data_IF_729749725365
#
_entry.id   IF_729749725365
#
_cell.length_a   1.000
_cell.length_b   1.000
_cell.length_c   1.000
_cell.angle_alpha   90.00
_cell.angle_beta   90.00
_cell.angle_gamma   90.00
#
_symmetry.space_group_name_H-M   'P 1'
#
loop_
_entity.id
_entity.type
_entity.pdbx_description
1 polymer ?
#
# COMPACT_ATOMS: atom_id res chain seq x y z
N UNK A 1 -14.64 -6.32 -4.04
CA UNK A 1 -15.55 -7.87 -4.21
C UNK A 1 -14.96 -8.77 -4.91
N UNK A 2 -13.99 -9.64 -4.07
CA UNK A 2 -13.26 -10.62 -4.05
C UNK A 2 -13.65 -11.91 -3.88
N UNK A 3 -14.82 -13.02 -4.10
CA UNK A 3 -15.26 -14.01 -3.69
C UNK A 3 -13.75 -14.83 -3.32
N UNK A 4 -13.59 -15.24 -2.21
CA UNK A 4 -13.20 -16.93 -1.71
C UNK A 4 -13.84 -17.63 -2.34
N UNK A 5 -12.46 -18.64 -3.17
CA UNK A 5 -12.98 -19.91 -4.20
C UNK A 5 -13.34 -20.92 -2.80
N UNK A 6 -15.07 -21.37 -3.06
CA UNK A 6 -16.04 -22.37 -1.87
C UNK A 6 -15.00 -23.71 -2.22
N UNK A 7 -14.78 -24.22 -0.87
CA UNK A 7 -14.28 -25.95 -1.23
C UNK A 7 -15.41 -26.46 -1.63
N UNK A 8 -15.11 -27.05 -2.54
CA UNK A 8 -16.46 -28.59 -3.04
C UNK A 8 -15.87 -29.65 -1.59
N UNK A 9 -16.69 -29.54 -0.97
CA UNK A 9 -16.84 -31.33 -0.36
C UNK A 9 -17.33 -32.17 -1.46
N UNK A 10 -16.65 -33.25 -1.33
CA UNK A 10 -16.60 -34.58 -2.76
C UNK A 10 -17.37 -35.38 -1.43
N UNK A 11 -18.35 -35.85 -1.58
CA UNK A 11 -19.44 -37.66 -1.46
C UNK A 11 -19.93 -37.94 -2.34
N UNK A 12 -19.29 -38.61 -2.85
CA UNK A 12 -19.46 -40.06 -3.62
C UNK A 12 -20.63 -40.81 -2.77
N UNK A 13 -21.49 -41.53 -3.33
CA UNK A 13 -22.42 -41.84 -4.21
C UNK A 13 -23.44 -42.44 -4.68
N UNK A 14 -24.18 -42.43 -4.91
CA UNK A 14 -25.50 -43.78 -5.32
C UNK A 14 -26.06 -43.75 -6.44
N UNK A 15 -26.08 -44.34 -7.47
CA UNK A 15 -26.99 -44.72 -8.79
C UNK A 15 -28.57 -44.50 -9.00
N UNK A 16 -28.69 -44.14 -9.77
CA UNK A 16 -29.94 -44.55 -10.97
C UNK A 16 -30.37 -43.73 -12.37
N UNK A 17 -30.57 -44.26 -13.18
CA UNK A 17 -30.82 -43.92 -14.61
C UNK A 17 -32.27 -43.75 -14.78
N UNK A 18 -32.55 -42.23 -15.69
CA UNK A 18 -33.90 -42.61 -16.88
C UNK A 18 -34.26 -41.23 -16.89
N UNK A 19 -34.51 -40.67 -17.81
CA UNK A 19 -34.59 -40.34 -19.40
C UNK A 19 -34.38 -38.22 -19.29
N UNK A 20 -34.12 -37.66 -20.46
CA UNK A 20 -34.02 -36.55 -20.14
C UNK A 20 -34.96 -35.99 -20.94
N UNK A 21 -35.49 -35.03 -20.32
CA UNK A 21 -36.70 -33.76 -20.91
C UNK A 21 -36.20 -32.95 -20.53
N UNK A 22 -35.84 -32.08 -21.35
CA UNK A 22 -34.87 -30.28 -21.61
C UNK A 22 -36.34 -29.57 -21.93
N UNK A 23 -36.57 -29.03 -20.10
CA UNK A 23 -37.37 -27.74 -19.71
C UNK A 23 -36.28 -26.93 -19.23
N UNK A 24 -36.31 -25.48 -19.54
CA UNK A 24 -35.39 -24.48 -19.48
C UNK A 24 -36.26 -23.52 -18.35
N UNK A 25 -35.90 -24.02 -17.38
CA UNK A 25 -36.13 -23.67 -15.84
C UNK A 25 -35.48 -22.49 -15.71
N UNK A 26 -35.47 -21.21 -16.24
CA UNK A 26 -34.58 -20.27 -15.37
C UNK A 26 -34.68 -20.25 -14.20
N UNK A 27 -33.75 -20.59 -13.73
CA UNK A 27 -33.57 -21.05 -11.91
C UNK A 27 -33.11 -19.33 -11.80
N UNK A 28 -34.00 -18.22 -11.30
CA UNK A 28 -33.79 -16.98 -10.94
C UNK A 28 -32.66 -17.32 -9.41
N UNK A 29 -31.78 -17.77 -9.29
CA UNK A 29 -31.13 -17.71 -7.97
C UNK A 29 -30.99 -15.81 -7.61
N UNK A 30 -32.21 -15.94 -7.07
CA UNK A 30 -31.65 -14.89 -5.64
C UNK A 30 -30.60 -15.24 -4.71
N UNK A 31 -29.93 -15.04 -5.03
CA UNK A 31 -28.48 -15.23 -3.48
C UNK A 31 -28.74 -14.29 -2.78
N UNK A 32 -29.97 -14.75 -1.61
CA UNK A 32 -29.87 -13.80 -0.44
C UNK A 32 -28.67 -13.23 -0.14
N UNK A 33 -28.58 -11.92 0.45
CA UNK A 33 -27.58 -11.46 1.19
C UNK A 33 -26.44 -12.35 2.18
N UNK A 34 -25.76 -12.71 2.11
CA UNK A 34 -24.65 -13.67 2.71
C UNK A 34 -25.07 -13.35 4.20
N UNK A 35 -25.78 -14.62 4.59
CA UNK A 35 -26.18 -14.47 6.29
C UNK A 35 -24.96 -14.01 7.37
N UNK A 36 -24.79 -13.36 8.15
CA UNK A 36 -24.11 -12.92 9.17
C UNK A 36 -23.64 -14.33 9.85
N UNK A 37 -22.83 -14.15 9.88
CA UNK A 37 -22.39 -15.08 10.46
C UNK A 37 -21.76 -14.82 11.48
N UNK A 38 -21.94 -14.45 12.83
CA UNK A 38 -20.98 -14.27 14.05
C UNK A 38 -19.64 -15.95 14.72
N UNK A 39 -18.47 -14.90 14.28
CA UNK A 39 -17.60 -16.41 14.42
C UNK A 39 -16.80 -15.84 16.56
N UNK A 40 -17.70 -14.95 17.11
CA UNK A 40 -17.64 -14.55 18.09
C UNK A 40 -16.60 -13.37 18.46
N UNK A 41 -15.63 -13.19 19.58
CA UNK A 41 -14.92 -11.92 19.69
C UNK A 41 -13.55 -12.73 19.46
N UNK A 42 -12.69 -11.49 18.57
CA UNK A 42 -11.15 -11.98 18.32
C UNK A 42 -10.26 -11.66 19.41
N UNK A 43 -10.81 -12.44 20.59
CA UNK A 43 -9.93 -12.82 21.46
C UNK A 43 -8.58 -13.91 21.72
N UNK A 44 -8.39 -14.55 20.66
CA UNK A 44 -7.09 -15.29 20.53
C UNK A 44 -6.24 -14.74 20.34
N UNK A 45 -4.86 -14.66 20.83
CA UNK A 45 -3.41 -14.20 20.82
C UNK A 45 -2.59 -15.26 19.87
N UNK A 46 -1.68 -14.69 19.17
CA UNK A 46 -0.71 -15.73 18.76
C UNK A 46 0.36 -15.54 19.73
N UNK A 47 0.57 -16.45 20.28
CA UNK A 47 2.09 -16.82 21.14
C UNK A 47 3.40 -16.40 20.85
N UNK A 48 3.67 -15.99 19.49
CA UNK A 48 4.82 -15.13 18.88
C UNK A 48 4.55 -13.46 18.83
N UNK A 49 3.83 -13.32 18.06
CA UNK A 49 3.59 -11.94 17.60
C UNK A 49 2.73 -11.33 18.44
N UNK A 50 1.83 -11.97 19.07
CA UNK A 50 0.77 -11.27 20.14
C UNK A 50 -0.68 -10.50 19.16
N UNK A 51 -0.14 -11.05 17.95
CA UNK A 51 -1.37 -10.73 16.75
C UNK A 51 -2.80 -11.50 17.82
N UNK A 52 -4.08 -10.51 17.53
CA UNK A 52 -5.21 -11.21 17.55
C UNK A 52 -5.68 -12.21 16.54
N UNK A 53 -6.64 -12.68 17.13
CA UNK A 53 -7.40 -13.93 15.69
C UNK A 53 -8.55 -14.41 16.58
N UNK A 54 -10.25 -14.39 15.82
CA UNK A 54 -10.87 -15.71 16.00
C UNK A 54 -10.35 -17.07 16.13
N UNK A 55 -10.95 -17.32 16.74
CA UNK A 55 -10.72 -19.40 17.15
C UNK A 55 -10.80 -20.07 15.79
N UNK A 56 -11.46 -19.23 14.89
CA UNK A 56 -11.37 -20.47 13.59
C UNK A 56 -10.54 -19.96 13.10
N UNK A 57 -10.05 -18.89 13.02
CA UNK A 57 -8.93 -18.99 12.27
C UNK A 57 -7.39 -19.62 12.76
N UNK A 58 -7.81 -20.61 13.47
CA UNK A 58 -6.68 -21.30 13.95
C UNK A 58 -6.25 -22.00 12.89
N UNK A 59 -4.83 -22.18 12.71
CA UNK A 59 -4.10 -23.68 11.59
C UNK A 59 -5.04 -25.07 12.05
N UNK A 60 -5.08 -25.75 11.92
CA UNK A 60 -6.20 -27.06 12.13
C UNK A 60 -5.07 -27.73 12.47
N UNK A 61 -4.04 -28.15 11.39
CA UNK A 61 -3.00 -29.06 11.45
C UNK A 61 -1.76 -29.11 12.32
N UNK A 62 -1.85 -27.63 13.03
CA UNK A 62 -0.96 -27.10 13.86
C UNK A 62 -1.15 -26.87 15.38
N UNK A 63 -2.65 -26.88 15.42
CA UNK A 63 -3.71 -26.63 16.56
C UNK A 63 -3.80 -27.82 17.65
N UNK A 64 -3.56 -27.86 18.61
CA UNK A 64 -3.91 -28.74 19.61
C UNK A 64 -5.26 -28.28 20.54
N UNK A 65 -6.10 -29.33 20.49
CA UNK A 65 -7.27 -29.60 21.71
C UNK A 65 -6.65 -28.45 22.82
N UNK A 66 -7.26 -26.99 23.32
CA UNK A 66 -7.01 -26.07 24.04
C UNK A 66 -5.56 -25.21 24.21
N UNK A 67 -4.95 -25.57 22.44
CA UNK A 67 -4.05 -24.63 22.54
C UNK A 67 -3.79 -24.66 20.82
N UNK A 68 -4.40 -22.87 20.49
CA UNK A 68 -5.14 -22.76 19.30
C UNK A 68 -3.78 -22.35 18.47
N UNK A 69 -2.80 -22.63 17.42
CA UNK A 69 -2.05 -22.05 16.57
C UNK A 69 -2.46 -21.28 15.97
N UNK A 70 -1.65 -19.74 15.47
CA UNK A 70 -2.27 -19.12 14.27
C UNK A 70 -0.91 -18.94 13.63
N UNK A 71 -0.88 -19.13 12.12
CA UNK A 71 0.34 -19.08 11.06
C UNK A 71 0.48 -17.78 10.37
N UNK A 72 -1.12 -17.38 10.04
CA UNK A 72 -1.54 -16.18 9.06
C UNK A 72 -0.33 -14.78 9.38
N UNK A 73 -0.01 -14.96 10.64
CA UNK A 73 0.77 -13.84 11.34
C UNK A 73 2.26 -13.32 11.01
N UNK A 74 2.79 -14.37 12.22
CA UNK A 74 3.98 -14.16 11.79
C UNK A 74 4.62 -15.77 11.31
N UNK A 75 3.95 -16.59 10.72
CA UNK A 75 4.36 -17.80 10.31
C UNK A 75 5.08 -18.60 11.59
N UNK A 76 4.32 -19.08 12.54
CA UNK A 76 5.17 -19.78 13.87
C UNK A 76 6.21 -19.22 14.30
N UNK A 77 6.39 -17.78 14.38
CA UNK A 77 7.82 -16.79 15.07
C UNK A 77 8.57 -17.17 13.63
N UNK A 78 8.45 -17.85 12.67
CA UNK A 78 9.24 -17.66 11.44
C UNK A 78 9.56 -16.19 10.97
N UNK A 79 8.47 -15.13 10.79
CA UNK A 79 8.67 -13.71 10.43
C UNK A 79 8.82 -12.93 11.87
N UNK A 80 10.30 -12.15 11.90
CA UNK A 80 10.24 -11.31 12.79
C UNK A 80 10.49 -10.07 12.03
N UNK A 81 10.04 -8.78 11.66
CA UNK A 81 10.03 -7.93 11.86
C UNK A 81 9.98 -6.39 12.19
N UNK A 82 10.80 -5.41 12.71
CA UNK A 82 10.55 -4.62 13.18
C UNK A 82 9.65 -3.76 13.29
N UNK A 83 9.01 -3.77 14.55
CA UNK A 83 7.65 -2.94 15.13
C UNK A 83 7.96 -1.99 13.89
N UNK A 84 6.61 -1.28 13.65
CA UNK A 84 7.13 0.26 13.13
C UNK A 84 7.00 1.54 14.18
N UNK A 85 7.98 2.17 13.90
CA UNK A 85 8.19 3.57 15.03
C UNK A 85 6.85 4.01 15.26
N UNK A 86 7.17 4.31 16.70
CA UNK A 86 6.07 5.07 17.46
C UNK A 86 5.70 5.85 16.82
N UNK A 87 4.37 5.68 16.53
CA UNK A 87 4.10 7.24 15.44
C UNK A 87 3.59 8.07 16.44
N UNK A 88 3.65 9.10 16.42
CA UNK A 88 3.41 10.25 16.89
C UNK A 88 1.51 10.29 17.60
N UNK A 89 1.48 10.24 18.75
CA UNK A 89 -0.21 10.57 19.43
C UNK A 89 -0.85 10.94 19.19
N UNK A 90 -0.87 12.17 18.27
CA UNK A 90 -1.83 12.57 17.65
C UNK A 90 -2.30 12.04 16.31
N UNK A 91 -0.68 11.80 15.16
CA UNK A 91 -1.50 10.79 14.17
C UNK A 91 -1.94 9.51 14.46
N UNK A 92 -1.58 8.60 15.51
CA UNK A 92 -2.45 7.94 16.16
C UNK A 92 -4.29 8.09 16.18
N UNK A 93 -4.25 9.43 16.97
CA UNK A 93 -5.97 9.73 16.88
C UNK A 93 -6.46 9.84 15.94
N UNK A 94 -6.15 10.58 14.92
CA UNK A 94 -6.65 10.50 13.43
C UNK A 94 -7.67 9.21 13.13
N UNK A 95 -6.51 7.57 13.07
CA UNK A 95 -7.55 6.69 13.20
C UNK A 95 -8.37 6.47 13.99
N UNK A 96 -8.71 6.82 14.97
CA UNK A 96 -9.68 6.89 16.00
C UNK A 96 -10.76 7.80 15.55
N UNK A 97 -10.39 8.52 14.71
CA UNK A 97 -11.77 9.34 14.05
C UNK A 97 -12.40 8.94 12.91
N UNK A 98 -13.67 8.66 13.57
CA UNK A 98 -14.45 7.85 12.69
C UNK A 98 -14.77 8.32 10.84
N UNK A 99 -15.01 9.79 11.14
CA UNK A 99 -14.87 10.31 9.74
C UNK A 99 -13.42 10.61 8.93
N UNK A 100 -12.48 10.83 9.57
CA UNK A 100 -11.00 10.08 9.35
C UNK A 100 -11.07 8.70 8.45
N UNK A 101 -11.38 8.02 9.20
CA UNK A 101 -11.41 6.60 9.10
C UNK A 101 -12.56 6.29 8.05
N UNK A 102 -13.76 6.40 7.89
CA UNK A 102 -14.70 6.54 6.73
C UNK A 102 -13.86 6.60 5.13
N UNK A 103 -12.91 7.89 5.61
CA UNK A 103 -12.53 8.47 4.30
C UNK A 103 -11.11 8.27 3.85
N UNK A 104 -10.37 7.59 4.34
CA UNK A 104 -8.97 7.17 4.89
C UNK A 104 -8.47 6.91 3.45
N UNK A 105 -9.28 5.80 2.47
CA UNK A 105 -8.78 6.25 0.90
C UNK A 105 -8.85 7.20 0.38
N UNK A 106 -9.35 8.33 0.88
CA UNK A 106 -9.78 9.52 -0.16
C UNK A 106 -8.47 10.41 0.28
N UNK A 107 -8.56 10.63 1.52
CA UNK A 107 -7.21 11.14 2.62
C UNK A 107 -5.77 10.56 1.53
N UNK A 108 -5.36 9.45 1.65
CA UNK A 108 -4.35 8.78 1.28
C UNK A 108 -3.93 9.20 -0.21
N UNK A 109 -4.84 9.40 -1.44
CA UNK A 109 -5.14 9.73 -2.34
C UNK A 109 -4.87 10.64 -2.66
N UNK A 110 -4.98 11.79 -1.56
CA UNK A 110 -4.31 13.09 -1.86
C UNK A 110 -2.95 12.94 -1.89
N UNK A 111 -2.52 12.25 -1.44
CA UNK A 111 -1.14 12.05 -0.95
C UNK A 111 0.05 11.22 -1.88
N UNK A 112 -0.81 10.58 -2.62
CA UNK A 112 0.32 9.87 -3.56
C UNK A 112 1.03 10.51 -4.46
N UNK A 113 2.31 9.78 -3.92
CA UNK A 113 3.58 10.61 -4.83
C UNK A 113 3.74 9.92 -6.55
N UNK A 114 3.05 8.63 -6.47
CA UNK A 114 2.82 8.05 -7.70
C UNK A 114 1.29 7.71 -8.08
N UNK A 115 1.64 7.67 -9.60
CA UNK A 115 0.23 7.40 -10.40
C UNK A 115 0.14 6.27 -10.91
N UNK A 116 -1.37 5.91 -11.06
CA UNK A 116 -1.66 4.06 -11.22
C UNK A 116 -1.39 4.12 -12.64
N UNK A 117 -0.36 3.55 -12.92
CA UNK A 117 0.06 2.86 -14.72
C UNK A 117 -0.65 1.33 -14.76
N UNK A 118 -1.60 1.58 -15.32
CA UNK A 118 -2.85 0.78 -15.59
C UNK A 118 -2.37 0.16 -17.48
N UNK A 119 -2.54 -0.67 -18.15
CA UNK A 119 -3.32 -0.32 -19.54
C UNK A 119 -4.51 -0.97 -19.46
N UNK A 120 -5.43 -0.47 -19.57
CA UNK A 120 -7.05 -0.52 -19.34
C UNK A 120 -7.20 -0.81 -20.60
N UNK A 121 -7.85 -2.38 -20.68
CA UNK A 121 -8.51 -2.82 -21.82
C UNK A 121 -10.17 -2.45 -21.85
N UNK A 122 -9.93 -1.41 -22.96
CA UNK A 122 -11.78 -1.19 -23.13
C UNK A 122 -12.45 -2.05 -23.81
N UNK A 123 -11.92 -2.69 -24.80
CA UNK A 123 -12.65 -4.05 -25.42
C UNK A 123 -13.63 -4.47 -25.30
N UNK A 124 -14.03 -4.64 -23.68
CA UNK A 124 -14.68 -5.59 -23.23
C UNK A 124 -16.03 -4.47 -22.43
N UNK A 125 -15.94 -3.07 -23.01
CA UNK A 125 -16.97 -2.01 -22.66
C UNK A 125 -17.49 -1.98 -24.29
N UNK A 126 -18.57 -3.29 -24.47
CA UNK A 126 -19.52 -2.99 -26.06
C UNK A 126 -20.58 -1.97 -25.92
N UNK A 127 -20.58 -1.66 -24.77
CA UNK A 127 -22.16 -0.92 -24.32
C UNK A 127 -23.46 -2.00 -24.06
N UNK A 128 -23.26 -3.02 -23.96
CA UNK A 128 -23.82 -4.43 -23.97
C UNK A 128 -24.10 -4.84 -22.29
N UNK A 129 -23.43 -4.03 -21.43
CA UNK A 129 -23.30 -4.58 -19.62
C UNK A 129 -23.13 -3.29 -19.02
N UNK A 130 -22.54 -3.67 -17.42
CA UNK A 130 -22.52 -2.71 -16.60
C UNK A 130 -21.04 -2.35 -16.75
N UNK A 131 -20.34 -1.35 -16.79
CA UNK A 131 -19.09 -1.03 -17.03
C UNK A 131 -17.74 -2.03 -16.81
N UNK A 132 -17.26 -2.55 -17.09
CA UNK A 132 -16.12 -3.61 -16.76
C UNK A 132 -14.65 -2.98 -17.02
N UNK A 133 -13.84 -2.96 -15.41
CA UNK A 133 -12.76 -1.65 -15.52
C UNK A 133 -11.66 -2.83 -15.56
N UNK A 134 -11.46 -3.67 -16.86
CA UNK A 134 -10.79 -4.32 -16.65
C UNK A 134 -9.12 -4.24 -17.53
N UNK A 135 -8.16 -4.64 -16.63
CA UNK A 135 -6.69 -4.51 -16.57
C UNK A 135 -5.84 -5.70 -16.97
N UNK A 136 -5.15 -5.14 -18.32
CA UNK A 136 -3.94 -5.91 -18.79
C UNK A 136 -2.64 -6.04 -18.19
N UNK A 137 -2.27 -7.03 -18.46
CA UNK A 137 -1.03 -7.17 -17.51
C UNK A 137 -0.74 -6.94 -15.81
N UNK A 138 0.06 -6.44 -15.48
CA UNK A 138 0.76 -6.33 -14.51
C UNK A 138 0.44 -4.39 -13.81
N UNK A 139 0.09 -4.28 -12.44
CA UNK A 139 -0.16 -3.37 -12.32
C UNK A 139 1.18 -2.94 -11.62
N UNK A 140 1.39 -1.19 -12.21
CA UNK A 140 2.76 -0.88 -11.68
C UNK A 140 2.48 0.97 -11.32
N UNK A 141 3.26 1.28 -10.68
CA UNK A 141 3.23 2.53 -10.05
C UNK A 141 4.71 3.54 -10.85
N UNK A 142 3.94 4.80 -11.33
CA UNK A 142 4.82 5.55 -12.00
C UNK A 142 5.21 6.66 -11.71
N UNK A 143 5.93 7.38 -10.99
CA UNK A 143 6.31 8.69 -10.78
C UNK A 143 7.09 9.60 -11.86
N UNK A 144 5.84 10.46 -11.64
CA UNK A 144 5.98 11.67 -12.72
C UNK A 144 7.54 12.12 -12.27
N UNK A 145 7.51 13.72 -13.17
CA UNK A 145 8.84 14.68 -13.34
C UNK A 145 8.23 15.60 -12.33
N UNK A 146 9.03 16.56 -11.45
CA UNK A 146 9.36 17.42 -10.12
C UNK A 146 8.52 18.49 -10.69
N UNK A 147 8.73 18.85 -12.02
CA UNK A 147 7.88 20.43 -12.74
C UNK A 147 6.60 19.62 -12.59
N UNK A 148 5.68 20.25 -12.94
CA UNK A 148 4.80 20.43 -13.68
C UNK A 148 4.38 20.67 -15.24
N UNK A 149 3.88 20.27 -16.24
CA UNK A 149 3.96 20.58 -17.27
C UNK A 149 2.48 21.71 -17.12
N UNK A 150 3.03 23.05 -18.31
CA UNK A 150 2.10 24.42 -17.83
C UNK A 150 0.58 23.72 -18.47
N UNK A 151 0.42 22.96 -19.07
CA UNK A 151 -0.88 22.48 -19.53
C UNK A 151 -1.80 22.06 -18.80
N UNK A 152 -1.29 21.10 -18.06
CA UNK A 152 -1.80 19.77 -17.32
C UNK A 152 -2.28 19.88 -15.59
N UNK A 153 -1.47 21.20 -15.61
CA UNK A 153 -1.33 21.33 -13.98
C UNK A 153 -0.80 20.51 -13.03
N UNK A 154 -0.49 20.66 -11.84
CA UNK A 154 0.80 19.75 -10.75
C UNK A 154 -0.42 18.87 -10.79
N UNK A 155 0.14 17.08 -10.22
CA UNK A 155 -0.17 15.93 -9.97
C UNK A 155 0.70 15.23 -9.20
N UNK A 156 0.25 14.45 -8.19
CA UNK A 156 1.14 13.35 -7.43
C UNK A 156 1.74 14.02 -6.55
N UNK A 157 3.45 13.35 -7.43
CA UNK A 157 4.78 14.17 -6.56
C UNK A 157 4.24 16.01 -6.40
N UNK A 158 4.00 16.52 -7.77
CA UNK A 158 4.37 17.66 -8.00
C UNK A 158 3.46 18.47 -7.21
N UNK A 159 2.35 17.79 -6.36
CA UNK A 159 1.40 18.32 -5.67
C UNK A 159 2.16 18.81 -3.98
N UNK A 160 3.36 17.99 -4.01
CA UNK A 160 4.05 18.39 -2.75
C UNK A 160 5.13 19.86 -3.36
N UNK A 161 5.80 20.02 -4.32
CA UNK A 161 6.37 20.56 -4.91
C UNK A 161 6.03 22.35 -5.52
N UNK A 162 5.01 21.97 -6.09
CA UNK A 162 4.40 23.30 -6.91
C UNK A 162 3.90 23.98 -5.51
N UNK A 163 3.79 25.40 -5.71
CA UNK A 163 3.13 26.43 -5.13
C UNK A 163 2.83 26.08 -3.00
N UNK A 164 4.27 25.92 -2.84
CA UNK A 164 4.34 25.45 -1.48
C UNK A 164 3.40 25.65 -0.62
N UNK A 165 2.97 27.36 -0.51
CA UNK A 165 1.82 28.17 -0.23
C UNK A 165 1.08 27.55 0.24
N UNK A 166 0.30 27.05 -1.02
CA UNK A 166 -1.59 26.82 -1.23
C UNK A 166 -1.47 25.58 -1.48
N UNK A 167 -0.54 24.54 -0.70
CA UNK A 167 -0.75 23.02 -1.02
C UNK A 167 -1.74 22.35 -0.59
N UNK A 168 -2.78 22.84 0.09
CA UNK A 168 -3.73 22.12 0.30
C UNK A 168 -4.87 22.59 -0.31
N UNK A 169 -4.94 24.14 -0.79
CA UNK A 169 -6.00 24.09 -1.87
C UNK A 169 -5.32 23.20 -3.33
N UNK A 170 -4.53 23.75 -3.47
CA UNK A 170 -3.50 22.96 -4.66
C UNK A 170 -4.22 21.24 -4.59
N UNK A 171 -4.01 20.60 -3.66
CA UNK A 171 -4.37 19.16 -3.50
C UNK A 171 -5.97 19.13 -3.48
N UNK A 172 -6.86 19.74 -3.11
CA UNK A 172 -8.16 19.86 -2.96
C UNK A 172 -8.54 19.83 -4.65
N UNK A 173 -8.00 20.96 -5.09
CA UNK A 173 -8.39 21.43 -7.30
C UNK A 173 -8.13 20.20 -7.52
N UNK A 174 -7.71 19.18 -7.08
CA UNK A 174 -6.50 18.06 -8.13
C UNK A 174 -7.30 16.79 -7.77
N UNK A 175 -8.23 16.83 -6.32
CA UNK A 175 -8.61 16.11 -6.16
C UNK A 175 -10.60 15.79 -6.28
N UNK A 176 -11.07 17.55 -6.55
CA UNK A 176 -12.23 18.04 -6.90
C UNK A 176 -12.82 16.64 -8.21
N UNK A 177 -12.29 16.94 -9.05
CA UNK A 177 -12.29 16.11 -10.45
C UNK A 177 -12.92 14.56 -10.20
N UNK A 178 -12.26 14.10 -8.88
CA UNK A 178 -11.99 12.39 -8.87
C UNK A 178 -13.38 11.93 -7.75
N UNK A 179 -14.01 12.80 -7.07
CA UNK A 179 -14.98 11.95 -5.69
C UNK A 179 -15.98 13.14 -5.00
N UNK A 180 -17.04 12.91 -5.01
CA UNK A 180 -17.64 13.98 -4.22
C UNK A 180 -17.83 13.43 -3.15
N UNK A 181 -17.18 13.56 -2.27
CA UNK A 181 -16.45 13.65 -0.34
C UNK A 181 -16.07 14.46 -0.12
N UNK A 182 -16.71 15.28 0.76
CA UNK A 182 -16.71 15.80 1.73
C UNK A 182 -15.35 15.99 3.23
N UNK A 183 -14.08 16.31 2.68
CA UNK A 183 -13.43 16.01 3.08
C UNK A 183 -12.83 17.13 4.00
N UNK A 184 -13.01 16.61 5.36
CA UNK A 184 -12.25 17.76 5.83
C UNK A 184 -11.16 18.62 5.72
N UNK A 185 -10.99 19.85 5.68
CA UNK A 185 -10.01 20.72 5.33
C UNK A 185 -8.74 20.77 6.72
N UNK A 186 -9.23 20.49 7.61
CA UNK A 186 -8.50 20.56 8.88
C UNK A 186 -7.71 19.14 8.76
N UNK A 187 -7.91 18.15 8.69
CA UNK A 187 -7.34 17.28 8.38
C UNK A 187 -6.44 17.26 7.28
N UNK A 188 -6.83 17.86 6.18
CA UNK A 188 -5.78 17.89 5.24
C UNK A 188 -4.56 19.00 5.38
N UNK A 189 -5.16 19.88 6.34
CA UNK A 189 -3.78 20.49 6.47
C UNK A 189 -3.18 20.40 7.87
N UNK A 190 -3.41 19.48 8.64
CA UNK A 190 -2.78 18.74 9.29
C UNK A 190 -1.48 17.87 8.62
N UNK A 191 -2.17 17.11 7.71
CA UNK A 191 -1.74 15.66 7.29
C UNK A 191 -0.42 16.35 6.42
N UNK A 192 -0.61 17.92 5.49
CA UNK A 192 0.18 18.32 5.08
C UNK A 192 1.51 18.72 5.38
N UNK A 193 1.43 19.50 6.99
CA UNK A 193 1.75 19.88 7.94
C UNK A 193 3.07 18.91 8.39
N UNK A 194 2.65 17.86 8.75
CA UNK A 194 3.14 16.60 9.42
C UNK A 194 3.86 15.48 8.55
N UNK A 195 3.20 15.04 7.20
CA UNK A 195 4.49 14.50 5.87
C UNK A 195 4.82 15.48 5.72
N UNK A 196 5.00 16.80 5.48
CA UNK A 196 6.02 17.70 5.08
C UNK A 196 7.43 17.65 6.23
N UNK A 197 6.89 17.66 7.91
CA UNK A 197 7.98 17.71 8.63
C UNK A 197 8.35 16.03 9.01
N UNK A 198 7.79 15.15 8.96
CA UNK A 198 8.34 13.47 9.16
C UNK A 198 8.41 12.59 7.98
N UNK A 199 7.66 12.83 7.08
CA UNK A 199 8.60 12.17 5.51
C UNK A 199 9.24 12.33 4.99
N UNK A 200 10.46 11.24 5.05
CA UNK A 200 11.88 11.70 4.55
C UNK A 200 11.65 11.77 3.27
N UNK A 201 10.77 10.52 2.11
CA UNK A 201 10.12 10.88 0.66
C UNK A 201 10.18 13.19 0.46
N UNK A 202 9.29 12.87 1.17
CA UNK A 202 8.51 14.33 0.96
C UNK A 202 9.63 15.73 1.24
N UNK A 203 10.58 15.25 2.60
CA UNK A 203 11.70 16.14 2.49
C UNK A 203 12.81 16.59 1.70
N UNK A 204 12.83 15.24 0.94
CA UNK A 204 14.05 14.97 0.05
C UNK A 204 13.62 15.13 -1.34
N UNK A 205 12.62 15.25 -1.74
CA UNK A 205 11.69 16.02 -2.97
C UNK A 205 12.00 17.28 -2.83
N UNK A 206 11.54 18.01 -1.37
CA UNK A 206 11.66 19.24 -1.53
C UNK A 206 12.87 19.66 -1.47
N UNK A 207 13.55 19.57 -0.92
CA UNK A 207 15.30 20.08 -0.77
C UNK A 207 15.78 19.96 -2.16
N UNK A 208 15.39 18.59 -2.64
CA UNK A 208 16.11 19.06 -4.24
C UNK A 208 15.43 20.08 -5.49
N UNK A 209 14.19 20.51 -4.98
CA UNK A 209 13.67 21.80 -5.74
C UNK A 209 14.53 22.85 -4.89
N UNK A 210 14.20 22.91 -3.58
CA UNK A 210 15.20 24.36 -2.90
C UNK A 210 16.32 24.22 -3.50
N UNK A 211 17.39 23.29 -3.89
CA UNK A 211 18.86 23.51 -3.92
C UNK A 211 19.02 23.73 -5.19
N UNK A 212 17.56 23.40 -6.45
CA UNK A 212 17.79 23.38 -7.90
C UNK A 212 17.16 25.17 -7.78
N UNK A 213 16.51 25.75 -7.00
CA UNK A 213 15.88 26.92 -7.36
C UNK A 213 17.08 27.70 -6.63
N UNK A 214 18.20 27.45 -5.84
CA UNK A 214 19.32 28.58 -5.07
C UNK A 214 20.39 28.32 -6.09
N UNK A 215 20.36 27.43 -7.05
CA UNK A 215 21.82 27.29 -7.89
C UNK A 215 21.05 27.34 -9.57
N UNK A 216 20.16 28.07 -9.40
CA UNK A 216 19.59 28.35 -10.94
C UNK A 216 19.47 27.11 -11.58
N UNK A 217 19.29 25.95 -11.28
CA UNK A 217 19.39 24.82 -12.16
C UNK A 217 17.96 24.43 -13.02
N UNK A 218 18.24 24.99 -14.48
CA UNK A 218 17.03 24.49 -15.08
C UNK A 218 16.52 22.95 -15.48
N UNK A 219 17.64 22.19 -15.19
CA UNK A 219 17.64 20.49 -15.51
C UNK A 219 18.32 20.03 -14.25
N UNK A 220 17.02 19.26 -13.18
CA UNK A 220 18.35 18.69 -12.33
C UNK A 220 17.49 17.08 -11.89
N UNK A 221 18.22 16.44 -11.43
CA UNK A 221 16.83 15.05 -11.07
C UNK A 221 17.13 14.55 -9.67
N UNK A 222 16.11 14.00 -8.89
CA UNK A 222 16.10 13.49 -7.46
C UNK A 222 16.25 12.09 -7.89
N UNK A 223 17.58 11.11 -7.13
CA UNK A 223 17.72 9.77 -7.41
C UNK A 223 17.39 9.17 -5.92
N UNK A 224 16.70 8.35 -5.86
CA UNK A 224 16.60 7.19 -4.58
C UNK A 224 17.38 6.20 -4.66
N UNK A 225 17.97 6.22 -3.40
CA UNK A 225 19.10 5.15 -3.06
C UNK A 225 17.88 3.51 -2.55
N UNK A 226 18.78 2.56 -3.13
CA UNK A 226 18.35 1.26 -2.67
C UNK A 226 19.11 0.60 -1.52
N UNK A 227 20.60 1.45 -1.45
CA UNK A 227 21.62 0.28 -0.49
C UNK A 227 22.34 1.20 0.17
N UNK A 228 21.09 1.63 1.30
CA UNK A 228 21.86 1.83 2.61
C UNK A 228 21.52 0.53 3.92
N UNK A 229 22.66 0.05 3.94
CA UNK A 229 22.87 -1.28 4.69
C UNK A 229 22.17 -1.43 5.82
N UNK A 230 21.62 -0.21 6.40
CA UNK A 230 21.48 -0.49 8.08
C UNK A 230 20.43 1.13 8.26
N UNK A 231 19.27 -0.02 7.64
CA UNK A 231 17.85 1.24 8.37
C UNK A 231 16.88 -0.02 9.28
N UNK A 232 17.58 -1.27 9.47
CA UNK A 232 16.35 -1.80 9.96
C UNK A 232 16.33 -1.82 11.73
N UNK A 233 16.78 -0.22 11.98
CA UNK A 233 16.11 -0.15 13.43
C UNK A 233 15.82 1.43 13.95
N UNK A 234 16.23 2.18 12.70
CA UNK A 234 16.05 3.56 12.83
C UNK A 234 15.25 4.72 11.48
N UNK A 235 14.57 5.59 12.61
CA UNK A 235 14.06 5.81 11.81
C UNK A 235 14.66 6.69 10.38
N UNK A 236 14.23 6.80 9.50
CA UNK A 236 15.05 7.42 8.10
C UNK A 236 15.46 8.68 8.93
N UNK A 237 17.18 9.21 8.26
CA UNK A 237 17.71 10.20 8.78
C UNK A 237 17.79 11.11 7.40
N UNK A 238 17.84 12.51 7.93
CA UNK A 238 17.48 13.42 6.74
C UNK A 238 18.82 13.14 5.49
N UNK A 239 18.96 12.96 4.10
CA UNK A 239 19.77 12.68 3.07
C UNK A 239 19.86 11.29 3.03
N UNK A 240 19.37 10.23 3.90
CA UNK A 240 19.39 8.84 3.52
C UNK A 240 19.17 8.16 2.20
N UNK A 241 17.54 8.90 2.14
CA UNK A 241 16.58 8.28 0.90
C UNK A 241 17.57 8.99 -0.68
N UNK A 242 18.51 10.07 -0.56
CA UNK A 242 18.63 10.31 -1.73
C UNK A 242 19.16 11.48 -1.48
N UNK A 243 19.99 12.41 -2.64
CA UNK A 243 20.23 13.28 -3.52
C UNK A 243 21.93 12.94 -4.11
N UNK A 244 21.81 13.51 -5.58
CA UNK A 244 22.75 13.91 -5.98
C UNK A 244 22.27 14.69 -7.09
N UNK A 245 22.79 16.36 -6.93
CA UNK A 245 22.20 16.93 -8.24
C UNK A 245 23.24 17.47 -9.40
N UNK A 246 23.48 16.67 -10.39
CA UNK A 246 23.92 16.91 -11.31
C UNK A 246 23.27 16.87 -12.67
N UNK A 247 23.82 17.90 -13.65
CA UNK A 247 23.79 17.58 -14.88
C UNK A 247 24.39 16.35 -15.64
N UNK A 248 24.13 15.15 -16.18
CA UNK A 248 24.51 14.33 -16.56
C UNK A 248 25.52 12.98 -16.27
N UNK A 249 25.35 13.19 -15.35
CA UNK A 249 26.50 11.97 -14.61
C UNK A 249 25.78 10.46 -14.91
N UNK A 250 25.98 9.99 -15.87
CA UNK A 250 25.76 8.38 -16.03
C UNK A 250 26.25 7.38 -15.60
N UNK A 251 26.31 7.63 -13.97
CA UNK A 251 27.22 6.67 -13.00
C UNK A 251 25.94 5.62 -12.59
N UNK A 252 25.88 4.66 -13.18
CA UNK A 252 23.78 4.38 -13.24
C UNK A 252 23.84 2.66 -12.53
N UNK A 253 24.52 2.37 -11.60
CA UNK A 253 24.64 1.30 -11.37
C UNK A 253 23.98 0.89 -9.65
N UNK A 254 23.74 1.95 -9.21
CA UNK A 254 23.33 2.10 -7.47
C UNK A 254 22.03 2.53 -6.83
N UNK A 255 21.59 3.45 -7.85
CA UNK A 255 20.18 3.58 -8.13
C UNK A 255 19.32 3.05 -8.70
N UNK A 256 18.05 3.13 -8.41
CA UNK A 256 16.67 2.22 -8.84
C UNK A 256 15.77 3.42 -9.12
N UNK A 257 15.97 4.15 -8.78
CA UNK A 257 14.47 5.09 -9.03
C UNK A 257 15.43 7.00 -9.51
N UNK A 258 15.04 7.20 -10.69
CA UNK A 258 15.66 9.01 -11.16
C UNK A 258 14.11 9.77 -11.70
N UNK A 259 13.68 10.44 -10.59
CA UNK A 259 13.23 11.69 -10.89
C UNK A 259 13.61 12.98 -11.53
N UNK A 260 13.23 13.35 -12.77
CA UNK A 260 14.03 14.55 -13.75
C UNK A 260 12.88 15.47 -13.07
N UNK A 261 13.44 17.13 -13.53
CA UNK A 261 13.13 17.83 -13.26
C UNK A 261 12.04 18.21 -14.21
N UNK A 262 12.02 17.91 -15.90
CA UNK A 262 11.37 18.03 -16.65
C UNK A 262 11.52 16.44 -17.43
N UNK A 263 10.39 15.19 -17.20
CA UNK A 263 10.07 14.33 -18.28
C UNK A 263 8.87 14.01 -18.82
N UNK A 264 8.97 13.99 -20.21
CA UNK A 264 7.89 13.64 -20.72
C UNK A 264 6.93 13.13 -20.93
N UNK A 265 7.72 11.81 -20.00
CA UNK A 265 6.84 10.44 -19.56
C UNK A 265 7.82 9.95 -17.93
N UNK A 266 6.11 9.96 -17.43
CA UNK A 266 6.53 9.09 -16.06
C UNK A 266 7.24 8.03 -16.23
N UNK A 267 8.05 7.96 -15.34
CA UNK A 267 8.77 6.31 -15.08
C UNK A 267 8.06 5.40 -14.12
N UNK A 268 8.68 4.08 -14.33
CA UNK A 268 8.00 3.01 -13.76
C UNK A 268 8.61 2.43 -12.65
N UNK A 269 8.25 2.62 -11.65
CA UNK A 269 8.82 2.00 -10.09
C UNK A 269 8.82 -0.10 -10.18
N UNK A 270 9.78 -0.35 -9.58
CA UNK A 270 9.78 -2.06 -10.13
C UNK A 270 9.12 -2.09 -8.51
N UNK A 271 8.25 -3.04 -8.29
CA UNK A 271 7.72 -4.10 -7.39
C UNK A 271 8.75 -4.76 -6.29
N UNK A 272 9.62 -4.84 -6.29
CA UNK A 272 10.67 -5.28 -5.45
C UNK A 272 11.14 -3.83 -5.05
N UNK A 273 11.10 -2.86 -5.02
CA UNK A 273 11.93 -1.61 -4.45
C UNK A 273 11.23 -1.33 -3.11
N UNK A 274 12.05 -0.87 -2.06
CA UNK A 274 11.72 -1.07 -0.89
C UNK A 274 10.58 0.22 -0.83
N UNK A 275 10.55 1.25 -1.41
CA UNK A 275 10.00 2.66 -1.86
C UNK A 275 8.61 2.62 -2.77
N UNK A 276 8.17 1.28 -3.24
CA UNK A 276 7.15 0.84 -4.29
C UNK A 276 6.02 1.57 -3.32
N UNK A 277 5.96 1.16 -2.50
CA UNK A 277 4.71 1.17 -1.65
C UNK A 277 4.17 2.20 -0.47
N UNK A 278 5.90 2.57 0.35
CA UNK A 278 5.85 3.81 0.84
C UNK A 278 5.12 5.38 0.01
N UNK A 279 5.80 5.50 -1.67
CA UNK A 279 5.41 6.32 -2.05
C UNK A 279 3.60 6.57 -2.92
N UNK A 280 3.49 4.97 -3.02
CA UNK A 280 1.92 5.12 -2.84
C UNK A 280 1.03 5.03 -2.29
N UNK A 281 1.78 5.01 -0.71
CA UNK A 281 0.07 4.99 0.95
C UNK A 281 1.47 5.30 1.90
N UNK A 282 1.07 7.06 1.90
CA UNK A 282 2.30 7.91 2.18
C UNK A 282 1.91 7.97 3.68
N UNK A 283 0.25 7.87 4.32
CA UNK A 283 -0.21 7.07 5.40
C UNK A 283 0.34 6.24 6.08
N UNK A 284 0.44 5.12 5.44
CA UNK A 284 0.56 3.97 6.03
C UNK A 284 2.36 3.70 6.34
N UNK A 285 3.08 4.38 6.04
CA UNK A 285 4.67 4.98 5.66
C UNK A 285 4.72 6.45 5.79
N UNK A 286 4.31 6.80 7.33
CA UNK A 286 4.14 8.30 7.58
C UNK A 286 5.65 9.22 7.60
N UNK A 287 6.45 8.44 7.85
CA UNK A 287 7.90 8.72 8.36
C UNK A 287 8.52 7.94 6.64
N UNK A 288 7.98 7.67 5.97
CA UNK A 288 9.05 7.04 4.03
C UNK A 288 9.60 5.52 4.89
N UNK A 289 9.10 5.26 5.78
CA UNK A 289 10.19 3.80 6.35
C UNK A 289 10.25 2.85 4.93
N UNK A 290 10.86 1.91 5.08
CA UNK A 290 11.25 0.87 3.55
C UNK A 290 9.80 -0.03 3.82
N UNK A 291 9.36 -0.41 2.95
CA UNK A 291 8.58 -1.18 2.45
C UNK A 291 9.39 -2.35 2.18
N UNK A 292 8.74 -3.73 1.60
CA UNK A 292 8.98 -4.80 1.36
C UNK A 292 9.83 -4.57 0.89
N UNK A 293 11.21 -5.44 0.72
CA UNK A 293 12.60 -5.85 -0.66
C UNK A 293 12.58 -6.98 -0.21
N UNK A 294 13.00 -7.62 -1.73
CA UNK A 294 13.76 -9.38 -1.76
C UNK A 294 14.69 -9.18 -0.73
N UNK A 295 15.23 -8.36 0.13
CA UNK A 295 16.73 -8.56 0.56
C UNK A 295 16.12 -9.19 2.46
N UNK A 296 15.11 -9.11 2.71
CA UNK A 296 14.01 -9.76 3.53
C UNK A 296 14.56 -11.22 3.56
N UNK A 297 14.85 -11.70 4.81
CA UNK A 297 14.43 -13.09 5.14
C UNK A 297 13.87 -13.52 6.63
N UNK A 298 13.45 -14.50 6.18
CA UNK A 298 12.82 -15.09 7.51
C UNK A 298 13.81 -15.67 8.40
N UNK A 299 13.48 -15.43 9.96
CA UNK A 299 14.10 -15.87 10.89
C UNK A 299 15.06 -17.23 10.72
N UNK A 300 16.24 -17.58 10.98
CA UNK A 300 17.33 -18.76 10.85
C UNK A 300 16.61 -19.50 11.81
N UNK A 301 15.35 -20.56 11.98
CA UNK A 301 15.74 -21.24 13.09
C UNK A 301 16.30 -22.99 13.14
N UNK A 302 16.19 -22.90 12.00
CA UNK A 302 17.16 -24.33 11.65
C UNK A 302 18.20 -24.57 10.97
N UNK A 303 19.01 -23.51 11.12
CA UNK A 303 20.12 -23.81 10.46
C UNK A 303 20.24 -23.94 9.49
N UNK A 304 19.27 -24.27 8.69
CA UNK A 304 18.95 -23.90 6.69
C UNK A 304 19.04 -22.64 5.92
N UNK A 305 20.22 -22.20 5.21
CA UNK A 305 19.61 -20.86 4.37
C UNK A 305 18.45 -20.07 4.56
N UNK A 306 18.66 -19.14 5.24
CA UNK A 306 17.26 -18.15 5.50
C UNK A 306 16.71 -17.81 4.47
N UNK A 307 15.23 -18.57 4.28
CA UNK A 307 14.72 -18.35 3.36
C UNK A 307 14.12 -16.93 3.36
N UNK A 308 13.76 -16.05 1.71
CA UNK A 308 12.99 -14.99 1.56
C UNK A 308 11.68 -15.09 2.11
N UNK A 309 11.98 -13.44 2.51
CA UNK A 309 10.52 -13.02 2.88
C UNK A 309 9.63 -12.79 1.88
N UNK A 310 8.79 -13.18 1.73
CA UNK A 310 7.43 -13.00 0.54
C UNK A 310 6.89 -11.40 0.84
N UNK A 311 6.40 -10.99 -0.06
CA UNK A 311 5.68 -10.00 0.35
C UNK A 311 4.42 -9.71 0.72
N UNK A 312 3.79 -11.48 0.58
CA UNK A 312 2.37 -11.46 1.42
C UNK A 312 2.81 -11.77 2.86
N UNK A 313 3.76 -12.43 2.99
CA UNK A 313 4.39 -12.38 4.86
C UNK A 313 4.87 -11.45 5.23
N UNK A 314 5.31 -10.07 4.57
CA UNK A 314 5.47 -9.13 5.07
C UNK A 314 4.11 -8.07 5.36
N UNK A 315 3.34 -8.20 4.34
CA UNK A 315 2.30 -7.47 4.46
C UNK A 315 0.80 -8.12 5.69
N UNK A 316 0.82 -9.20 5.86
CA UNK A 316 0.22 -10.16 6.61
C UNK A 316 0.85 -10.22 8.04
N UNK A 317 2.07 -10.15 8.58
CA UNK A 317 2.16 -9.52 9.27
C UNK A 317 2.13 -8.25 9.86
N UNK A 318 2.59 -7.07 9.66
CA UNK A 318 2.10 -5.85 9.77
C UNK A 318 1.06 -5.44 9.98
N UNK A 319 -0.38 -6.28 9.27
CA UNK A 319 -1.67 -6.50 9.57
C UNK A 319 -2.12 -7.24 10.60
N UNK A 320 -1.84 -8.12 10.82
CA UNK A 320 -2.16 -8.81 12.03
C UNK A 320 -1.24 -8.36 13.60
N UNK A 321 -0.17 -8.02 13.19
CA UNK A 321 0.65 -7.60 14.74
C UNK A 321 0.33 -5.92 14.96
N UNK A 322 -0.07 -5.34 13.94
CA UNK A 322 -0.63 -3.86 13.72
C UNK A 322 -2.10 -4.02 14.28
N UNK A 323 -2.88 -5.01 14.60
CA UNK A 323 -4.14 -4.82 15.53
C UNK A 323 -3.46 -4.49 16.75
N UNK A 324 -2.75 -4.87 17.12
CA UNK A 324 -2.38 -5.33 18.66
C UNK A 324 -2.04 -3.59 19.76
N UNK A 325 -1.79 -2.86 18.27
CA UNK A 325 -1.99 -1.52 18.40
C UNK A 325 -3.00 -1.12 18.37
N UNK A 326 -4.26 -0.65 18.60
CA UNK A 326 -5.48 -0.05 18.00
C UNK A 326 -5.93 0.96 16.91
N UNK A 327 -4.26 1.09 16.15
CA UNK A 327 -4.57 1.80 15.18
C UNK A 327 -4.39 1.63 13.60
N UNK A 328 -4.09 0.31 12.66
CA UNK A 328 -3.95 -0.27 12.01
C UNK A 328 -4.94 -0.85 11.72
N UNK A 329 -5.66 -0.84 11.46
CA UNK A 329 -7.03 -1.62 10.86
C UNK A 329 -6.94 -1.34 9.31
N UNK A 330 -5.60 -1.63 9.18
CA UNK A 330 -5.53 -0.72 7.42
C UNK A 330 -4.47 -2.52 6.78
N UNK A 331 -5.64 -2.97 5.91
CA UNK A 331 -5.37 -3.36 4.65
C UNK A 331 -6.75 -4.64 3.67
N UNK A 332 -7.75 -4.76 4.57
CA UNK A 332 -8.50 -5.94 4.36
C UNK A 332 -9.66 -4.98 2.77
N UNK A 333 -9.14 -3.71 2.75
CA UNK A 333 -10.01 -2.77 1.68
C UNK A 333 -9.61 -1.64 1.18
N UNK A 334 -7.88 -2.35 1.00
CA UNK A 334 -6.86 -1.91 -0.64
C UNK A 334 -7.70 -2.53 -1.60
#
# INVERSE_FOLDING_TARGET
>A
MMALPAKRSSSAGASSSLPRTRRSRHVVFFAGLPQYVDYGDCTCVCEFCGAYFWYVERALRLSMPGHPKYYHCCRDGDVVLPYPSRFHPEFLDLYQNPTFFKDIRAYNSMFYMTSFGVNVDESVNDNRGPYVFKICGQICYRIGSLSPDPTKGPRFLQLYLFDTENEVQNKFRAFVGLRGTDLDPNIVQYLVTFLGANNEYVKTFKTAKVMAEENNLQNYSARLFNNVVDRRYELPSPGSLGCIVSGDDTTSITYDIVVFSHSGRPQRISKLHPSYMPLQYPLLFPYGEEGWSPRLKMRNQRGVNAKNLTINMYYAYYIHVGLVSKSITILVCT
#
